data_IF_719601956497
#
_entry.id   IF_719601956497
#
_cell.length_a   1.000
_cell.length_b   1.000
_cell.length_c   1.000
_cell.angle_alpha   90.00
_cell.angle_beta   90.00
_cell.angle_gamma   90.00
#
_symmetry.space_group_name_H-M   'P 1'
#
loop_
_entity.id
_entity.type
_entity.pdbx_description
1 polymer ?
#
# COMPACT_ATOMS: atom_id res chain seq x y z
N UNK A 1 -6.32 -30.47 -8.12
CA UNK A 1 -6.33 -30.84 -6.27
C UNK A 1 -7.38 -29.58 -6.24
N UNK A 2 -8.01 -29.89 -5.69
CA UNK A 2 -9.54 -28.22 -5.05
C UNK A 2 -8.82 -27.68 -3.68
N UNK A 3 -8.49 -26.59 -3.75
CA UNK A 3 -8.40 -25.54 -2.71
C UNK A 3 -10.19 -25.55 -1.51
N UNK A 4 -9.97 -25.62 -0.48
CA UNK A 4 -11.32 -25.57 0.26
C UNK A 4 -11.25 -24.24 0.73
N UNK A 5 -12.11 -23.45 0.72
CA UNK A 5 -12.37 -22.36 2.05
C UNK A 5 -12.68 -22.76 3.23
N UNK A 6 -12.12 -22.46 3.74
CA UNK A 6 -12.51 -22.54 5.69
C UNK A 6 -13.57 -21.81 6.45
N UNK A 7 -13.11 -20.30 5.97
CA UNK A 7 -13.48 -19.10 6.35
C UNK A 7 -13.28 -17.91 5.77
N UNK A 8 -13.88 -16.92 6.16
CA UNK A 8 -13.61 -15.32 6.45
C UNK A 8 -13.72 -14.84 7.13
N UNK A 9 -12.63 -14.02 6.78
CA UNK A 9 -12.08 -13.01 8.24
C UNK A 9 -12.08 -11.82 7.93
N UNK A 10 -13.09 -10.61 8.91
CA UNK A 10 -12.33 -9.17 8.47
C UNK A 10 -11.12 -8.86 9.80
N UNK A 11 -10.54 -8.32 9.50
CA UNK A 11 -9.36 -7.52 10.33
C UNK A 11 -9.39 -6.37 9.95
N UNK A 12 -8.95 -5.76 11.54
CA UNK A 12 -8.53 -4.32 12.03
C UNK A 12 -6.92 -4.86 11.95
N UNK A 13 -6.36 -4.01 11.28
CA UNK A 13 -5.00 -3.70 11.72
C UNK A 13 -4.23 -2.31 12.20
N UNK A 14 -4.22 -2.35 13.39
CA UNK A 14 -3.59 -0.45 13.42
C UNK A 14 -2.46 -0.71 14.57
N UNK A 15 -1.01 -0.13 13.97
CA UNK A 15 -0.18 -0.50 14.29
C UNK A 15 0.65 -2.39 14.72
N UNK A 16 1.10 -2.45 16.03
CA UNK A 16 0.81 -3.59 16.11
C UNK A 16 -0.40 -4.28 16.79
N UNK A 17 -1.50 -3.90 16.98
CA UNK A 17 -2.80 -4.32 17.33
C UNK A 17 -3.35 -5.23 15.90
N UNK A 18 -3.50 -6.06 16.00
CA UNK A 18 -4.36 -7.44 15.35
C UNK A 18 -5.58 -7.56 15.64
N UNK A 19 -6.78 -6.91 15.23
CA UNK A 19 -8.12 -7.15 16.13
C UNK A 19 -8.82 -8.45 15.06
N UNK A 20 -9.61 -9.23 14.75
CA UNK A 20 -9.89 -10.01 13.85
C UNK A 20 -11.77 -10.42 14.35
N UNK A 21 -12.63 -10.52 13.30
CA UNK A 21 -13.62 -11.09 13.35
C UNK A 21 -14.05 -11.99 12.21
N UNK A 22 -14.70 -13.35 12.27
CA UNK A 22 -14.66 -13.89 11.54
C UNK A 22 -16.18 -14.12 11.18
N UNK A 23 -17.03 -14.60 9.76
CA UNK A 23 -17.78 -14.49 9.77
C UNK A 23 -18.52 -15.77 9.50
N UNK A 24 -19.37 -15.94 10.54
CA UNK A 24 -20.49 -17.35 10.54
C UNK A 24 -21.26 -18.00 9.57
N UNK A 25 -20.63 -18.66 8.47
CA UNK A 25 -20.83 -19.08 7.48
C UNK A 25 -20.96 -20.64 7.22
N UNK A 26 -21.70 -21.10 6.74
CA UNK A 26 -22.10 -22.29 6.70
C UNK A 26 -21.33 -22.79 5.09
N UNK A 27 -21.26 -23.97 4.96
CA UNK A 27 -19.66 -24.71 4.26
C UNK A 27 -20.89 -24.52 2.93
N UNK A 28 -21.45 -24.68 2.32
CA UNK A 28 -22.76 -24.07 0.90
C UNK A 28 -22.63 -22.81 1.14
N UNK A 29 -22.02 -21.50 2.06
CA UNK A 29 -22.03 -20.38 1.31
C UNK A 29 -20.58 -20.28 1.06
N UNK A 30 -19.63 -20.65 1.67
CA UNK A 30 -18.00 -20.62 1.79
C UNK A 30 -17.65 -20.84 0.12
N UNK A 31 -18.57 -22.17 -0.23
CA UNK A 31 -18.59 -23.01 -1.63
C UNK A 31 -18.88 -21.52 -2.48
N UNK A 32 -20.03 -20.93 -2.27
CA UNK A 32 -20.44 -20.09 -3.28
C UNK A 32 -19.35 -18.84 -3.48
N UNK A 33 -18.86 -18.15 -1.74
CA UNK A 33 -18.07 -17.08 -1.76
C UNK A 33 -16.54 -17.65 -3.06
N UNK A 34 -16.54 -18.80 -2.74
CA UNK A 34 -14.67 -19.64 -3.27
C UNK A 34 -15.16 -19.82 -4.92
N UNK A 35 -16.47 -20.21 -5.37
CA UNK A 35 -16.13 -19.77 -7.01
C UNK A 35 -15.79 -18.42 -7.35
N UNK A 36 -16.17 -17.30 -6.83
CA UNK A 36 -16.24 -15.92 -7.22
C UNK A 36 -14.95 -15.29 -7.06
N UNK A 37 -13.86 -16.05 -6.19
CA UNK A 37 -13.17 -15.72 -5.71
C UNK A 37 -12.08 -15.64 -6.97
N UNK A 38 -11.32 -15.06 -7.46
CA UNK A 38 -10.05 -14.57 -8.35
C UNK A 38 -8.95 -14.68 -7.93
N UNK A 39 -8.51 -16.17 -8.27
CA UNK A 39 -7.13 -16.29 -7.61
C UNK A 39 -6.00 -15.60 -8.16
N UNK A 40 -5.32 -15.19 -7.37
CA UNK A 40 -4.09 -14.21 -8.05
C UNK A 40 -3.01 -15.27 -8.81
N UNK A 41 -2.74 -14.92 -9.85
CA UNK A 41 -1.31 -15.47 -10.24
C UNK A 41 -0.49 -15.56 -10.12
N UNK A 42 0.56 -16.60 -9.67
CA UNK A 42 1.91 -16.23 -8.95
C UNK A 42 2.99 -16.42 -10.24
N UNK A 43 2.99 -17.22 -11.55
CA UNK A 43 3.71 -17.56 -12.07
C UNK A 43 4.99 -16.51 -12.89
N UNK A 44 4.25 -15.02 -12.67
CA UNK A 44 5.37 -13.73 -12.88
C UNK A 44 6.02 -13.20 -11.86
N UNK A 45 5.50 -13.36 -10.37
CA UNK A 45 6.63 -13.29 -9.11
C UNK A 45 7.81 -13.90 -9.07
N UNK A 46 8.70 -12.49 -8.99
CA UNK A 46 10.27 -13.07 -8.68
C UNK A 46 10.20 -13.43 -7.68
N UNK A 47 11.12 -14.80 -7.15
CA UNK A 47 11.64 -14.95 -5.67
C UNK A 47 12.72 -14.33 -5.56
N UNK A 48 12.49 -13.65 -4.35
CA UNK A 48 13.78 -13.35 -3.48
C UNK A 48 14.04 -13.53 -2.19
N UNK A 49 15.50 -14.13 -2.23
CA UNK A 49 15.65 -14.72 -0.75
C UNK A 49 15.99 -13.24 -0.18
N UNK A 50 16.63 -12.38 -0.04
CA UNK A 50 16.77 -11.27 0.35
C UNK A 50 16.51 -9.79 -0.49
N UNK A 51 15.82 -8.72 0.52
CA UNK A 51 15.86 -7.74 -0.36
C UNK A 51 16.60 -6.98 -0.14
N UNK A 52 17.92 -6.90 -1.79
CA UNK A 52 19.02 -6.67 -1.84
C UNK A 52 19.14 -4.63 -1.36
N UNK A 53 19.88 -4.19 -1.25
CA UNK A 53 20.14 -2.95 -0.67
C UNK A 53 19.82 -1.95 -1.55
N UNK A 54 19.67 -2.35 -2.47
CA UNK A 54 18.92 -0.89 -3.27
C UNK A 54 17.52 -1.73 -4.43
N UNK A 55 17.18 -2.78 -3.90
CA UNK A 55 16.07 -3.45 -4.75
C UNK A 55 14.26 -3.00 -4.10
N UNK A 56 13.97 -2.39 -4.81
CA UNK A 56 11.86 -2.08 -4.24
C UNK A 56 10.93 -2.19 -5.38
N UNK A 57 11.08 -3.96 -5.09
CA UNK A 57 10.21 -4.63 -5.93
C UNK A 57 8.99 -4.36 -5.60
N UNK A 58 8.23 -3.86 -6.36
CA UNK A 58 6.53 -3.63 -6.77
C UNK A 58 5.83 -4.91 -6.12
N UNK A 59 6.03 -6.30 -6.71
CA UNK A 59 5.55 -6.93 -6.06
C UNK A 59 6.79 -8.63 -6.16
N UNK A 60 6.65 -9.56 -5.22
CA UNK A 60 7.39 -10.55 -5.15
C UNK A 60 6.91 -11.87 -4.47
N UNK A 61 7.71 -12.66 -5.01
CA UNK A 61 7.30 -14.22 -3.58
C UNK A 61 8.69 -14.35 -2.80
N UNK A 62 8.57 -14.74 -1.62
CA UNK A 62 9.51 -15.33 -0.49
C UNK A 62 8.81 -16.94 -0.07
N UNK A 63 10.06 -17.65 -0.21
CA UNK A 63 9.58 -18.79 -0.35
C UNK A 63 9.86 -19.47 1.11
N UNK A 64 10.89 -18.98 1.71
CA UNK A 64 10.95 -18.99 3.17
C UNK A 64 11.12 -17.95 3.80
N UNK A 65 9.95 -17.58 4.42
CA UNK A 65 9.89 -16.61 5.34
C UNK A 65 10.62 -16.84 6.81
N UNK A 66 11.61 -15.91 6.72
CA UNK A 66 12.28 -15.87 8.63
C UNK A 66 11.99 -14.76 9.40
N UNK A 67 11.79 -15.07 10.41
CA UNK A 67 12.17 -13.83 11.63
C UNK A 67 12.60 -12.29 11.13
N UNK A 68 13.57 -12.36 10.46
CA UNK A 68 14.29 -11.21 9.66
C UNK A 68 13.32 -10.29 8.72
N UNK A 69 12.68 -11.10 8.23
CA UNK A 69 11.76 -10.48 7.34
C UNK A 69 10.63 -9.47 7.92
N UNK A 70 10.58 -8.15 7.64
CA UNK A 70 9.33 -7.25 7.96
C UNK A 70 8.13 -8.20 7.59
N UNK A 71 7.92 -8.56 6.55
CA UNK A 71 7.16 -9.65 6.68
C UNK A 71 6.07 -10.42 7.31
N UNK A 72 7.27 -10.76 8.49
CA UNK A 72 7.22 -12.45 9.11
C UNK A 72 6.12 -11.88 10.59
N UNK A 73 5.55 -10.69 10.18
CA UNK A 73 4.50 -10.37 11.65
C UNK A 73 3.00 -11.03 10.98
N UNK A 74 2.78 -10.96 9.44
CA UNK A 74 1.84 -11.46 8.86
C UNK A 74 1.29 -13.03 9.29
N UNK A 75 2.72 -13.92 9.61
CA UNK A 75 2.33 -15.14 9.95
C UNK A 75 1.30 -15.67 11.39
N UNK A 76 1.31 -14.12 12.47
CA UNK A 76 0.50 -14.50 12.97
C UNK A 76 -1.08 -14.75 13.32
N UNK A 77 -1.21 -14.62 11.99
CA UNK A 77 -2.83 -14.67 11.49
C UNK A 77 -3.07 -15.69 11.01
N UNK A 78 -2.26 -17.07 11.62
CA UNK A 78 -2.72 -18.82 11.52
C UNK A 78 -2.11 -18.91 13.04
N UNK A 79 -1.82 -18.11 14.29
CA UNK A 79 -2.27 -18.17 15.51
C UNK A 79 -3.03 -18.17 15.93
N UNK A 80 -4.15 -17.03 15.09
CA UNK A 80 -4.65 -16.90 15.88
C UNK A 80 -6.40 -17.36 16.18
N UNK A 81 -6.67 -17.96 17.43
CA UNK A 81 -7.55 -18.73 17.57
C UNK A 81 -9.22 -18.77 17.03
N UNK A 82 -9.64 -18.69 16.36
CA UNK A 82 -11.07 -18.63 15.54
C UNK A 82 -12.07 -19.16 16.78
N UNK A 83 -11.55 -20.30 17.44
CA UNK A 83 -12.84 -20.92 18.12
C UNK A 83 -13.37 -20.20 19.33
N UNK A 84 -12.76 -19.08 19.62
CA UNK A 84 -13.22 -18.04 20.47
C UNK A 84 -14.37 -17.32 19.94
N UNK A 85 -15.76 -17.68 20.97
CA UNK A 85 -16.84 -16.96 20.63
C UNK A 85 -16.43 -15.42 20.26
N UNK A 86 -15.47 -14.34 21.01
CA UNK A 86 -15.62 -13.19 20.83
C UNK A 86 -14.86 -12.81 19.71
N UNK A 87 -14.05 -13.48 19.18
CA UNK A 87 -13.56 -13.73 17.32
C UNK A 87 -14.96 -13.76 16.59
N UNK A 88 -16.28 -14.10 16.73
CA UNK A 88 -17.14 -13.86 15.75
C UNK A 88 -17.73 -12.88 15.33
N UNK A 89 -18.00 -12.67 14.66
CA UNK A 89 -18.87 -11.18 14.04
C UNK A 89 -20.47 -11.38 13.99
N UNK A 90 -21.19 -10.78 15.71
CA UNK A 90 -22.42 -11.17 15.29
C UNK A 90 -23.51 -10.65 14.79
N UNK A 91 -22.91 -9.78 14.57
CA UNK A 91 -23.59 -8.33 13.42
C UNK A 91 -23.30 -7.81 12.77
N UNK A 92 -23.51 -6.70 11.53
CA UNK A 92 -22.80 -6.18 10.95
C UNK A 92 -22.94 -4.90 11.87
N UNK A 93 -23.69 -3.95 13.13
CA UNK A 93 -23.56 -3.46 14.11
C UNK A 93 -22.46 -3.76 14.74
N UNK A 94 -21.92 -4.76 14.90
CA UNK A 94 -20.79 -4.65 15.57
C UNK A 94 -18.97 -4.43 14.53
N UNK A 95 -19.48 -3.74 13.34
CA UNK A 95 -18.84 -3.15 12.41
C UNK A 95 -18.96 -1.52 13.02
N UNK A 96 -18.24 -0.56 13.43
CA UNK A 96 -18.54 0.43 13.75
C UNK A 96 -18.37 1.62 12.95
N UNK A 97 -19.49 1.81 12.05
CA UNK A 97 -19.68 2.85 10.96
C UNK A 97 -19.00 4.46 11.30
N UNK A 98 -19.37 4.52 12.63
CA UNK A 98 -19.42 5.92 12.91
C UNK A 98 -18.66 6.20 14.04
N UNK A 99 -17.37 7.47 13.91
CA UNK A 99 -16.45 8.08 14.73
C UNK A 99 -16.20 8.10 16.11
N UNK A 100 -17.45 6.74 16.89
CA UNK A 100 -16.38 6.44 18.30
C UNK A 100 -15.08 5.71 18.39
N UNK A 101 -14.29 5.95 19.42
CA UNK A 101 -12.95 5.25 19.64
C UNK A 101 -12.81 4.01 19.62
N UNK A 102 -14.35 3.33 20.33
CA UNK A 102 -13.75 1.49 20.44
C UNK A 102 -14.54 0.54 19.83
N UNK A 103 -14.89 0.89 18.39
CA UNK A 103 -15.65 0.13 17.83
C UNK A 103 -14.57 -0.91 16.66
N UNK A 104 -15.14 -1.47 16.36
CA UNK A 104 -14.22 -2.79 15.67
C UNK A 104 -14.54 -1.99 13.87
N UNK A 105 -13.60 -1.71 13.31
CA UNK A 105 -13.23 -0.81 11.85
C UNK A 105 -12.48 -1.95 11.21
N UNK A 106 -12.42 -2.49 10.43
CA UNK A 106 -11.32 -3.73 9.64
C UNK A 106 -11.61 -2.59 8.36
N UNK A 107 -10.12 -3.25 8.38
CA UNK A 107 -9.05 -2.30 6.92
C UNK A 107 -9.17 -3.79 6.05
N UNK A 108 -9.20 -4.91 6.57
CA UNK A 108 -8.76 -5.64 5.87
C UNK A 108 -9.97 -7.30 5.45
N UNK A 109 -9.79 -8.06 4.49
CA UNK A 109 -10.22 -9.37 4.60
C UNK A 109 -9.43 -10.31 4.58
N UNK A 110 -9.57 -10.97 4.55
CA UNK A 110 -8.50 -12.40 4.93
C UNK A 110 -9.36 -13.59 4.70
N UNK A 111 -9.01 -14.48 3.69
CA UNK A 111 -9.76 -15.75 2.82
C UNK A 111 -9.08 -16.73 3.54
N UNK A 112 -9.27 -17.42 4.29
CA UNK A 112 -8.33 -18.89 4.91
C UNK A 112 -8.95 -20.33 3.86
N UNK A 113 -7.86 -20.91 3.02
CA UNK A 113 -7.91 -22.00 2.23
C UNK A 113 -7.34 -23.10 3.10
N UNK A 114 -7.59 -24.30 3.20
CA UNK A 114 -6.96 -25.41 3.11
C UNK A 114 -6.94 -26.22 1.72
N UNK A 115 -5.73 -26.20 1.52
CA UNK A 115 -4.78 -27.15 0.45
C UNK A 115 -4.18 -28.21 0.41
N UNK A 116 -4.42 -29.68 0.49
CA UNK A 116 -4.06 -30.76 1.09
C UNK A 116 -3.69 -30.75 2.52
N UNK A 117 -2.60 -30.75 2.64
CA UNK A 117 -2.19 -29.86 4.62
C UNK A 117 -1.88 -28.58 4.45
N UNK A 118 -1.51 -27.92 3.64
CA UNK A 118 -1.00 -26.50 3.31
C UNK A 118 -2.02 -24.95 3.98
N UNK A 119 -1.63 -24.95 4.51
CA UNK A 119 -2.66 -23.56 5.22
C UNK A 119 -2.28 -22.02 4.32
N UNK A 120 -3.50 -21.49 3.64
CA UNK A 120 -2.84 -20.10 2.78
C UNK A 120 -4.55 -19.49 3.15
N UNK A 121 -3.56 -17.93 3.08
CA UNK A 121 -4.23 -17.18 3.72
C UNK A 121 -4.21 -15.73 2.67
N UNK A 122 -5.35 -15.85 1.47
CA UNK A 122 -5.35 -14.10 0.88
C UNK A 122 -5.91 -13.20 1.40
N UNK A 123 -5.04 -12.09 1.17
CA UNK A 123 -5.39 -11.03 2.17
C UNK A 123 -5.60 -9.40 0.95
N UNK A 124 -6.85 -8.99 1.24
CA UNK A 124 -7.02 -8.03 0.23
C UNK A 124 -7.75 -6.25 1.38
N UNK A 125 -7.73 -5.23 0.88
CA UNK A 125 -8.09 -4.40 1.54
C UNK A 125 -9.68 -4.05 1.51
N UNK A 126 -10.30 -3.68 3.02
CA UNK A 126 -11.56 -3.37 2.65
C UNK A 126 -11.85 -1.97 2.89
N UNK A 127 -12.47 -1.25 2.12
CA UNK A 127 -13.03 -0.18 1.88
C UNK A 127 -14.68 0.07 2.20
N UNK A 128 -15.01 0.54 3.81
CA UNK A 128 -15.76 0.75 4.31
C UNK A 128 -16.85 1.44 3.76
N UNK A 129 -16.77 3.03 3.48
CA UNK A 129 -16.85 3.75 2.83
C UNK A 129 -17.93 3.09 1.02
N UNK A 130 -17.21 2.03 0.85
CA UNK A 130 -18.02 1.16 -0.38
C UNK A 130 -18.60 0.46 0.19
N UNK A 131 -18.78 -0.05 1.35
CA UNK A 131 -20.31 -0.76 2.10
C UNK A 131 -21.42 0.70 2.58
N UNK A 132 -20.84 1.52 2.78
CA UNK A 132 -22.22 2.17 3.27
C UNK A 132 -23.14 3.02 2.13
N UNK A 133 -22.76 2.58 0.97
CA UNK A 133 -22.90 3.84 -0.60
C UNK A 133 -24.44 2.56 -0.61
N UNK A 134 -24.24 1.04 -0.68
CA UNK A 134 -25.28 0.33 -0.74
C UNK A 134 -26.69 0.38 -0.62
N UNK A 135 -25.97 0.72 1.24
CA UNK A 135 -27.14 0.44 2.38
C UNK A 135 -28.54 1.73 2.10
N UNK A 136 -27.61 3.15 1.42
CA UNK A 136 -28.31 4.59 1.11
C UNK A 136 -29.08 4.65 0.18
N UNK A 137 -29.38 3.20 -0.69
CA UNK A 137 -30.22 2.97 -2.10
C UNK A 137 -31.97 2.25 -0.89
N UNK A 138 -32.03 1.85 0.26
CA UNK A 138 -33.01 1.82 1.31
C UNK A 138 -33.45 2.82 1.38
N UNK A 139 -33.28 4.31 1.17
CA UNK A 139 -34.63 5.50 1.52
C UNK A 139 -36.29 5.10 1.31
N UNK A 140 -36.47 4.09 2.13
CA UNK A 140 -38.01 4.05 2.46
C UNK A 140 -38.19 3.10 4.16
N UNK A 141 -38.28 4.29 5.22
CA UNK A 141 -39.00 4.39 6.27
C UNK A 141 -38.57 2.60 7.18
N UNK A 142 -37.49 2.87 8.20
CA UNK A 142 -38.55 3.19 9.70
C UNK A 142 -37.20 2.83 10.73
N UNK A 143 -36.85 3.68 11.59
CA UNK A 143 -37.19 3.23 13.22
C UNK A 143 -35.90 2.50 13.74
N UNK A 144 -34.81 3.20 14.61
CA UNK A 144 -34.61 2.65 15.65
C UNK A 144 -35.16 1.91 16.63
N UNK A 145 -35.62 0.96 16.71
CA UNK A 145 -36.56 0.06 17.77
C UNK A 145 -36.17 -1.34 17.87
N UNK A 146 -35.37 -1.56 18.97
CA UNK A 146 -35.30 -3.19 19.61
C UNK A 146 -33.78 -3.51 19.64
N UNK A 147 -33.45 -3.13 20.64
CA UNK A 147 -32.00 -3.71 21.38
C UNK A 147 -32.01 -5.69 20.50
N UNK A 148 -31.65 -6.04 19.06
CA UNK A 148 -31.75 -7.41 18.65
C UNK A 148 -30.27 -8.33 19.89
N UNK A 149 -31.66 -8.92 20.65
CA UNK A 149 -30.42 -10.08 21.56
C UNK A 149 -29.83 -10.30 20.58
N UNK A 150 -28.79 -10.74 20.58
CA UNK A 150 -27.61 -10.90 19.98
C UNK A 150 -27.92 -12.51 19.01
N UNK A 151 -28.60 -12.58 17.73
CA UNK A 151 -28.43 -13.60 16.83
C UNK A 151 -27.37 -13.44 15.80
N UNK A 152 -26.76 -14.88 16.22
CA UNK A 152 -25.39 -14.56 14.99
C UNK A 152 -25.41 -14.02 13.60
N UNK A 153 -25.01 -13.49 12.63
CA UNK A 153 -25.38 -13.13 11.41
C UNK A 153 -24.77 -14.56 10.97
N UNK A 154 -26.01 -14.86 9.80
CA UNK A 154 -26.31 -16.01 8.51
C UNK A 154 -25.98 -14.94 7.76
N UNK A 155 -25.02 -15.95 6.35
CA UNK A 155 -24.68 -15.10 5.20
C UNK A 155 -25.72 -14.42 4.25
N UNK A 156 -26.54 -15.03 4.43
CA UNK A 156 -27.92 -14.66 4.00
C UNK A 156 -28.43 -12.98 3.89
N UNK A 157 -28.54 -12.67 5.47
CA UNK A 157 -28.65 -11.08 5.60
C UNK A 157 -26.96 -10.67 5.23
N UNK A 158 -26.09 -10.97 5.59
CA UNK A 158 -24.48 -10.30 4.08
C UNK A 158 -24.35 -10.09 3.44
N UNK A 159 -25.58 -11.16 2.43
CA UNK A 159 -25.88 -10.67 1.22
C UNK A 159 -26.86 -9.70 0.59
N UNK A 160 -27.22 -8.98 1.53
CA UNK A 160 -28.06 -7.75 1.71
C UNK A 160 -27.36 -6.66 2.00
N UNK A 161 -25.97 -6.55 2.78
CA UNK A 161 -25.43 -5.58 3.64
C UNK A 161 -23.67 -5.31 3.49
N UNK A 162 -23.18 -6.63 3.06
CA UNK A 162 -21.57 -6.14 3.16
C UNK A 162 -21.01 -6.94 1.44
N UNK A 163 -20.24 -6.18 0.85
CA UNK A 163 -19.80 -7.05 -0.44
C UNK A 163 -18.32 -6.81 -0.01
N UNK A 164 -18.13 -8.06 -0.14
CA UNK A 164 -16.66 -8.05 0.27
C UNK A 164 -16.04 -8.54 -1.13
N UNK A 165 -14.60 -8.13 -1.10
CA UNK A 165 -13.44 -7.92 -1.80
C UNK A 165 -13.41 -9.23 -2.82
N UNK A 166 -13.66 -9.63 -3.61
CA UNK A 166 -13.55 -11.13 -3.91
C UNK A 166 -12.36 -10.94 -5.11
N UNK A 167 -11.15 -10.26 -5.29
CA UNK A 167 -10.42 -10.05 -6.18
C UNK A 167 -9.43 -8.93 -5.73
N UNK A 168 -8.20 -8.58 -6.57
CA UNK A 168 -7.48 -7.65 -5.81
C UNK A 168 -6.76 -7.72 -4.98
N UNK A 169 -6.26 -9.26 -4.58
CA UNK A 169 -5.11 -9.32 -3.37
C UNK A 169 -3.64 -8.91 -3.29
N UNK A 170 -4.03 -7.90 -1.73
CA UNK A 170 -1.90 -7.87 -2.07
C UNK A 170 -1.15 -8.76 -1.66
N UNK A 171 -1.61 -9.59 -0.49
CA UNK A 171 -0.72 -10.66 -0.41
C UNK A 171 -1.09 -12.06 -0.34
N UNK A 172 -0.65 -13.12 -0.20
CA UNK A 172 -0.82 -14.53 -0.02
C UNK A 172 0.23 -15.26 0.82
N UNK A 173 -0.51 -15.27 2.17
CA UNK A 173 1.05 -16.36 2.69
C UNK A 173 0.62 -17.41 2.94
N UNK A 174 1.23 -19.01 3.14
CA UNK A 174 1.02 -19.74 3.21
C UNK A 174 1.65 -20.22 4.01
N UNK A 175 1.43 -21.04 5.03
CA UNK A 175 1.86 -22.60 6.15
C UNK A 175 1.91 -23.57 5.52
N UNK A 176 2.84 -23.94 5.44
CA UNK A 176 3.44 -26.06 5.07
C UNK A 176 3.41 -26.67 6.53
N UNK A 177 4.21 -25.76 6.95
CA UNK A 177 3.82 -27.23 8.40
C UNK A 177 4.29 -25.56 9.42
N UNK A 178 4.51 -25.71 11.10
CA UNK A 178 4.27 -24.94 11.78
C UNK A 178 5.86 -23.66 11.91
N UNK A 179 6.28 -24.46 10.89
CA UNK A 179 8.12 -23.84 10.77
C UNK A 179 8.59 -22.81 9.21
N UNK A 180 7.58 -23.85 8.13
CA UNK A 180 7.76 -23.23 7.11
C UNK A 180 6.43 -22.30 6.68
N UNK A 181 6.77 -21.05 6.61
CA UNK A 181 5.95 -20.13 5.92
C UNK A 181 6.30 -19.07 4.55
N UNK A 182 5.52 -19.15 3.65
CA UNK A 182 5.90 -18.39 2.76
C UNK A 182 4.68 -17.31 2.63
N UNK A 183 5.10 -16.37 1.24
CA UNK A 183 4.83 -15.13 1.44
C UNK A 183 5.06 -15.02 -0.39
N UNK A 184 3.74 -14.43 -0.46
CA UNK A 184 3.53 -13.74 -2.30
C UNK A 184 3.08 -12.62 -2.26
N UNK A 185 3.76 -11.02 -2.32
CA UNK A 185 3.63 -10.02 -2.35
C UNK A 185 2.77 -9.73 -4.10
N UNK A 186 1.59 -9.17 -3.89
CA UNK A 186 1.39 -8.62 -4.90
C UNK A 186 1.47 -7.28 -5.45
N UNK A 187 1.06 -6.23 -4.25
CA UNK A 187 1.44 -4.94 -4.00
C UNK A 187 2.39 -4.55 -2.85
N UNK A 188 3.58 -4.21 -2.98
CA UNK A 188 4.04 -4.66 -1.78
C UNK A 188 3.89 -3.03 -1.31
N UNK A 189 3.22 -1.77 -1.74
CA UNK A 189 3.08 -0.45 -1.10
C UNK A 189 1.76 -1.09 -0.07
N UNK A 190 0.93 -1.67 -0.84
CA UNK A 190 -0.38 -1.80 0.12
C UNK A 190 0.38 -2.79 1.44
N UNK A 191 0.78 -3.83 1.13
CA UNK A 191 0.90 -4.13 2.18
C UNK A 191 1.52 -3.97 3.04
N UNK A 192 2.62 -3.27 2.66
CA UNK A 192 3.34 -2.42 4.00
C UNK A 192 2.70 -1.26 4.45
N UNK A 193 1.68 -0.76 3.79
CA UNK A 193 0.78 0.97 4.42
C UNK A 193 -0.15 -0.10 5.77
N UNK A 194 -1.24 -0.69 4.95
CA UNK A 194 -1.77 -1.92 5.38
C UNK A 194 -1.32 -2.06 7.26
N UNK A 195 -0.26 -2.80 6.85
CA UNK A 195 1.16 -3.07 8.28
C UNK A 195 1.53 -2.03 8.70
N UNK A 196 1.34 -1.64 8.34
CA UNK A 196 2.17 0.05 9.08
C UNK A 196 3.81 -0.15 9.21
N UNK A 197 4.26 -0.90 7.75
CA UNK A 197 5.55 -1.04 7.75
C UNK A 197 6.31 0.11 7.15
N UNK A 198 6.23 1.23 8.47
CA UNK A 198 6.90 2.22 7.45
C UNK A 198 8.19 2.57 7.71
N UNK A 199 8.70 1.57 8.77
CA UNK A 199 10.20 1.46 8.44
C UNK A 199 10.85 1.19 7.15
N UNK A 200 10.20 0.01 6.70
CA UNK A 200 10.29 0.04 5.65
C UNK A 200 10.56 0.44 4.44
N UNK A 201 9.51 1.11 4.48
CA UNK A 201 8.72 2.36 3.48
C UNK A 201 9.87 3.77 3.37
N UNK A 202 10.62 3.53 4.56
CA UNK A 202 11.80 4.39 4.70
C UNK A 202 13.18 4.58 4.60
N UNK A 203 12.75 2.78 4.60
CA UNK A 203 14.66 2.51 4.45
C UNK A 203 14.57 2.16 2.73
N UNK A 204 13.34 1.84 1.79
CA UNK A 204 13.42 2.05 0.65
C UNK A 204 13.25 3.53 -0.14
N UNK A 205 12.82 4.36 0.88
CA UNK A 205 13.50 5.57 0.25
C UNK A 205 14.68 5.93 0.24
N UNK A 206 15.54 5.79 1.56
CA UNK A 206 16.91 5.88 1.71
C UNK A 206 17.63 5.14 0.58
N UNK A 207 17.14 4.43 -0.01
CA UNK A 207 17.54 3.40 -0.60
C UNK A 207 17.32 4.17 -2.43
N UNK A 208 16.55 4.65 -2.57
CA UNK A 208 16.16 5.40 -3.79
C UNK A 208 17.15 6.57 -4.06
N UNK A 209 17.61 7.52 -2.99
CA UNK A 209 18.08 8.36 -2.73
C UNK A 209 19.61 8.02 -3.00
N UNK A 210 20.19 7.12 -2.03
CA UNK A 210 21.66 6.76 -2.47
C UNK A 210 22.20 5.88 -3.90
N UNK A 211 21.01 5.53 -4.41
CA UNK A 211 21.07 4.80 -5.90
C UNK A 211 21.18 6.45 -6.72
N UNK A 212 20.84 7.59 -6.73
CA UNK A 212 21.03 8.54 -7.53
C UNK A 212 22.47 8.75 -7.28
N UNK A 213 22.76 8.75 -5.83
CA UNK A 213 24.11 8.89 -5.53
C UNK A 213 25.28 7.91 -6.05
N UNK A 214 25.15 6.57 -6.03
CA UNK A 214 25.90 5.66 -6.65
C UNK A 214 26.96 5.59 -7.61
N UNK A 215 28.07 5.78 -7.75
CA UNK A 215 28.88 5.38 -8.72
C UNK A 215 28.57 3.90 -10.05
N UNK A 216 28.12 3.02 -9.41
CA UNK A 216 27.91 1.95 -10.71
C UNK A 216 26.80 2.27 -11.61
N UNK A 217 26.80 1.40 -12.57
CA UNK A 217 26.12 1.19 -13.61
C UNK A 217 24.87 1.24 -13.75
N UNK A 218 24.04 1.05 -12.47
CA UNK A 218 23.16 0.80 -11.74
C UNK A 218 22.46 2.36 -11.21
N UNK A 219 23.14 3.24 -11.02
CA UNK A 219 23.01 4.69 -11.12
C UNK A 219 21.27 5.39 -11.11
N UNK A 220 21.00 5.97 -10.60
CA UNK A 220 19.88 6.42 -11.46
C UNK A 220 20.07 7.70 -12.12
N UNK A 221 19.57 7.95 -13.32
CA UNK A 221 19.54 9.57 -14.26
C UNK A 221 18.25 9.28 -14.31
N UNK A 222 18.25 10.89 -14.88
CA UNK A 222 16.96 11.54 -15.24
C UNK A 222 17.27 11.44 -16.73
N UNK A 223 15.70 11.90 -17.36
CA UNK A 223 15.50 12.03 -19.17
C UNK A 223 16.52 11.24 -19.91
N UNK A 224 15.55 11.47 -20.86
CA UNK A 224 16.59 10.55 -22.49
C UNK A 224 17.97 11.13 -22.17
N UNK A 225 18.94 12.00 -21.92
CA UNK A 225 19.81 12.56 -21.83
C UNK A 225 20.90 11.93 -20.97
N UNK A 226 20.51 11.42 -20.08
CA UNK A 226 20.75 10.86 -19.09
C UNK A 226 21.36 11.89 -17.62
N UNK A 227 20.84 12.86 -17.65
CA UNK A 227 20.60 13.87 -16.76
C UNK A 227 21.56 12.98 -15.13
N UNK A 228 23.01 14.01 -14.49
CA UNK A 228 22.68 12.73 -13.34
C UNK A 228 22.12 14.09 -11.96
N UNK A 229 22.10 12.99 -11.11
CA UNK A 229 21.85 13.68 -9.93
C UNK A 229 22.60 13.92 -8.68
N UNK A 230 22.46 14.76 -7.65
CA UNK A 230 23.22 14.58 -6.91
C UNK A 230 22.47 14.89 -5.56
N UNK A 231 22.33 14.34 -4.48
CA UNK A 231 21.63 14.31 -3.37
C UNK A 231 22.61 14.63 -2.36
N UNK A 232 22.77 15.95 -1.42
CA UNK A 232 23.45 16.11 -0.46
C UNK A 232 22.64 15.67 0.73
N UNK A 233 23.62 15.12 1.63
CA UNK A 233 23.42 15.00 3.00
C UNK A 233 21.64 14.20 3.11
N UNK A 234 22.18 13.02 2.76
CA UNK A 234 20.66 11.83 2.65
C UNK A 234 20.05 11.80 3.79
N UNK A 235 21.03 11.74 4.79
CA UNK A 235 20.48 11.54 6.77
C UNK A 235 19.66 12.91 7.35
N UNK A 236 20.40 13.74 6.44
CA UNK A 236 19.66 15.03 6.86
C UNK A 236 18.49 14.95 6.10
N UNK A 237 18.47 14.78 4.80
CA UNK A 237 16.89 14.58 4.04
C UNK A 237 16.08 13.75 4.51
N UNK A 238 16.40 12.64 5.16
CA UNK A 238 15.66 11.71 5.21
C UNK A 238 14.89 12.21 6.49
N UNK A 239 15.19 13.27 7.13
CA UNK A 239 14.31 13.73 8.68
C UNK A 239 13.24 14.40 7.83
N UNK A 240 13.22 15.13 6.59
CA UNK A 240 12.02 15.88 6.26
C UNK A 240 11.34 15.03 5.68
N UNK A 241 11.82 13.83 4.81
CA UNK A 241 11.27 12.84 3.90
C UNK A 241 10.58 11.75 5.14
N UNK A 242 10.43 11.39 6.04
CA UNK A 242 10.19 10.37 7.02
C UNK A 242 9.03 11.66 8.41
N UNK A 243 9.32 12.42 7.84
CA UNK A 243 8.10 13.47 8.15
C UNK A 243 6.76 13.71 7.69
N UNK A 244 6.96 13.03 6.32
CA UNK A 244 5.97 13.25 5.87
C UNK A 244 5.36 11.85 4.96
N UNK A 245 4.56 11.28 5.08
CA UNK A 245 4.34 9.66 4.57
C UNK A 245 4.42 10.03 3.11
N UNK A 246 3.71 10.77 2.14
CA UNK A 246 3.09 11.08 1.43
C UNK A 246 4.80 11.30 0.24
N UNK A 247 5.69 12.15 0.73
CA UNK A 247 7.26 11.99 0.12
C UNK A 247 7.74 10.59 0.40
N UNK A 248 7.72 10.06 1.86
CA UNK A 248 8.57 8.84 1.90
C UNK A 248 8.04 7.15 1.01
N UNK A 249 6.60 7.47 0.67
CA UNK A 249 6.14 6.93 -0.53
C UNK A 249 6.36 7.20 -1.76
N UNK A 250 6.26 8.60 -2.38
CA UNK A 250 6.79 9.12 -3.67
C UNK A 250 7.96 8.52 -4.12
N UNK A 251 8.90 8.56 -3.11
CA UNK A 251 10.25 8.07 -3.19
C UNK A 251 10.48 6.50 -2.99
N UNK A 252 9.76 5.76 -2.55
CA UNK A 252 9.55 4.58 -2.45
C UNK A 252 9.41 3.98 -3.83
N UNK A 253 8.22 4.26 -4.44
CA UNK A 253 8.14 3.96 -5.79
C UNK A 253 9.02 4.34 -7.01
N UNK A 254 9.94 5.31 -6.82
CA UNK A 254 10.89 5.66 -7.81
C UNK A 254 11.89 4.29 -7.97
N UNK A 255 12.05 3.61 -9.62
CA UNK A 255 12.40 2.58 -10.05
C UNK A 255 13.36 2.62 -11.03
N UNK A 256 13.66 4.22 -11.37
CA UNK A 256 14.72 4.80 -12.10
C UNK A 256 14.60 4.54 -13.56
N UNK A 257 13.34 3.40 -14.01
CA UNK A 257 12.71 2.56 -15.24
C UNK A 257 12.02 3.43 -16.44
N UNK A 258 12.80 3.58 -17.72
CA UNK A 258 12.20 4.84 -18.82
C UNK A 258 10.26 4.86 -18.68
N UNK A 259 9.48 4.02 -17.73
CA UNK A 259 7.98 4.21 -17.95
C UNK A 259 7.65 5.72 -17.10
N UNK A 260 8.85 6.30 -15.97
CA UNK A 260 8.39 7.30 -15.75
C UNK A 260 8.72 8.58 -17.33
N UNK A 261 7.25 10.02 -16.51
CA UNK A 261 7.39 10.95 -17.64
C UNK A 261 9.10 11.49 -17.58
N UNK A 262 9.90 11.68 -16.47
CA UNK A 262 11.20 12.49 -15.87
C UNK A 262 12.34 11.76 -16.84
N UNK A 263 11.81 10.69 -17.40
CA UNK A 263 12.98 9.20 -17.63
C UNK A 263 12.88 9.88 -19.27
N UNK A 264 11.61 10.28 -19.92
CA UNK A 264 11.12 10.04 -20.89
C UNK A 264 11.17 11.67 -21.82
N UNK A 265 11.44 12.38 -21.19
CA UNK A 265 11.70 14.10 -21.54
C UNK A 265 13.48 14.06 -21.66
N UNK A 266 13.88 15.28 -22.39
CA UNK A 266 14.45 15.68 -22.21
C UNK A 266 15.49 16.45 -21.58
N UNK A 267 16.60 16.55 -21.58
CA UNK A 267 17.10 17.62 -20.61
C UNK A 267 16.66 19.02 -20.72
N UNK A 268 16.53 19.45 -22.04
CA UNK A 268 16.18 20.69 -22.13
C UNK A 268 14.62 21.01 -21.96
N UNK A 269 13.71 19.66 -21.32
CA UNK A 269 12.55 19.88 -20.80
C UNK A 269 12.66 19.77 -19.60
N UNK A 270 13.47 19.28 -19.12
CA UNK A 270 13.79 19.49 -17.57
C UNK A 270 14.04 20.78 -17.24
N UNK A 271 14.99 21.73 -18.11
CA UNK A 271 15.57 22.84 -17.48
C UNK A 271 13.63 23.70 -17.85
N UNK A 272 13.17 23.51 -19.10
CA UNK A 272 11.84 24.33 -18.93
C UNK A 272 11.34 23.88 -17.82
N UNK A 273 11.07 23.05 -17.01
CA UNK A 273 9.98 22.56 -16.05
C UNK A 273 11.06 23.89 -15.15
N UNK A 274 12.32 23.10 -15.07
CA UNK A 274 12.63 24.34 -13.64
C UNK A 274 12.65 25.94 -14.00
N UNK A 275 12.29 26.09 -15.03
CA UNK A 275 12.52 27.65 -15.09
C UNK A 275 11.23 27.72 -14.71
N UNK A 276 10.37 27.07 -15.38
CA UNK A 276 8.67 27.23 -15.33
C UNK A 276 7.97 26.91 -13.56
N UNK A 277 9.14 26.72 -13.01
CA UNK A 277 8.63 26.49 -11.25
C UNK A 277 9.01 27.81 -10.96
N UNK A 278 10.42 28.21 -11.21
CA UNK A 278 11.08 29.67 -11.07
C UNK A 278 10.31 30.63 -10.95
N UNK A 279 9.73 31.13 -12.52
CA UNK A 279 8.67 32.00 -12.74
C UNK A 279 7.65 31.76 -12.61
N UNK A 280 6.88 31.13 -11.42
CA UNK A 280 5.94 31.00 -10.89
C UNK A 280 5.90 31.29 -9.26
N UNK A 281 7.16 31.47 -8.76
CA UNK A 281 7.65 31.77 -7.31
C UNK A 281 6.59 32.68 -6.71
N UNK A 282 6.69 33.79 -7.26
CA UNK A 282 6.05 34.99 -7.16
C UNK A 282 4.20 34.73 -6.96
N UNK A 283 3.66 33.77 -7.34
CA UNK A 283 2.52 33.46 -7.48
C UNK A 283 1.14 33.51 -5.85
N UNK A 284 0.77 34.22 -6.08
CA UNK A 284 -0.52 34.42 -4.88
C UNK A 284 -0.78 33.43 -4.03
N UNK A 285 -0.29 31.95 -4.36
CA UNK A 285 -1.28 30.62 -3.76
C UNK A 285 0.31 29.94 -4.04
N UNK A 286 1.08 29.96 -4.27
CA UNK A 286 2.37 29.29 -4.05
C UNK A 286 3.22 29.07 -2.88
N UNK A 287 3.24 27.83 -2.81
CA UNK A 287 3.44 27.74 -0.90
C UNK A 287 4.97 27.64 -1.42
N UNK A 288 6.02 27.38 -1.80
CA UNK A 288 7.41 26.94 -2.35
C UNK A 288 8.40 28.52 -2.70
N UNK A 289 9.84 28.66 -2.13
CA UNK A 289 10.33 29.41 -2.73
C UNK A 289 11.55 29.25 -4.01
N UNK A 290 12.20 30.13 -4.46
CA UNK A 290 13.64 29.71 -5.12
C UNK A 290 14.52 28.65 -4.42
N UNK A 291 14.60 29.06 -2.82
CA UNK A 291 15.58 27.99 -2.01
C UNK A 291 14.94 26.55 -1.84
N UNK A 292 13.41 26.03 -2.54
CA UNK A 292 13.32 25.03 -2.79
C UNK A 292 13.20 24.08 -3.81
N UNK A 293 13.78 24.91 -5.09
CA UNK A 293 13.77 24.29 -6.19
C UNK A 293 15.40 23.16 -6.72
N UNK A 294 14.91 22.72 -7.25
CA UNK A 294 16.48 21.76 -7.36
C UNK A 294 17.43 22.63 -8.33
N UNK A 295 18.51 22.70 -8.53
CA UNK A 295 20.07 23.38 -8.68
C UNK A 295 20.24 22.61 -10.11
N UNK A 296 19.94 22.94 -11.74
CA UNK A 296 19.81 22.74 -12.46
C UNK A 296 21.47 23.22 -13.25
N UNK A 297 22.27 22.39 -13.44
CA UNK A 297 23.95 23.18 -14.14
C UNK A 297 24.59 22.48 -14.60
N UNK A 298 25.34 22.44 -15.93
CA UNK A 298 26.27 21.56 -16.23
C UNK A 298 25.58 20.03 -16.26
N UNK A 299 24.29 19.73 -17.27
CA UNK A 299 23.49 18.80 -17.25
C UNK A 299 23.62 18.06 -15.78
N UNK A 300 23.81 18.86 -14.63
CA UNK A 300 23.77 18.06 -13.61
C UNK A 300 22.27 18.55 -12.50
N UNK A 301 21.71 17.62 -11.84
CA UNK A 301 20.28 18.36 -10.73
C UNK A 301 21.49 17.73 -9.61
N UNK A 302 21.59 19.24 -8.68
CA UNK A 302 22.07 19.11 -7.14
C UNK A 302 20.52 19.32 -6.45
N UNK A 303 20.51 18.59 -5.43
CA UNK A 303 19.10 18.48 -4.45
C UNK A 303 19.65 18.60 -2.77
N UNK A 304 19.24 19.91 -2.04
CA UNK A 304 19.54 20.18 -0.77
C UNK A 304 18.30 19.42 -0.09
N UNK A 305 18.58 19.31 1.53
CA UNK A 305 17.42 19.39 2.21
C UNK A 305 15.66 19.99 1.77
N UNK A 306 16.11 21.25 1.74
CA UNK A 306 14.45 21.87 1.60
C UNK A 306 14.50 21.88 0.07
N UNK A 307 15.14 21.65 -0.88
CA UNK A 307 14.66 20.89 -2.20
C UNK A 307 13.70 19.64 -2.41
N UNK A 308 14.22 18.79 -1.87
CA UNK A 308 13.67 17.52 -1.53
C UNK A 308 12.14 17.22 -1.89
N UNK A 309 11.29 18.06 -1.70
CA UNK A 309 9.75 18.21 -1.99
C UNK A 309 9.59 18.57 -3.45
N UNK A 310 10.23 19.31 -4.21
CA UNK A 310 9.78 19.72 -5.38
C UNK A 310 10.57 18.66 -6.03
N UNK A 311 11.88 17.93 -5.99
CA UNK A 311 12.66 17.18 -6.10
C UNK A 311 11.84 15.71 -6.33
N UNK A 312 10.79 15.23 -5.50
CA UNK A 312 10.13 14.16 -4.92
C UNK A 312 8.86 14.49 -6.21
N UNK A 313 8.37 15.52 -6.06
CA UNK A 313 7.44 15.69 -7.29
C UNK A 313 7.99 15.88 -8.74
N UNK A 314 8.97 16.01 -9.15
CA UNK A 314 9.74 16.30 -10.33
C UNK A 314 9.77 14.60 -10.78
N UNK A 315 9.94 13.51 -9.85
CA UNK A 315 9.78 11.99 -9.73
C UNK A 315 8.37 11.49 -10.19
N UNK A 316 7.16 12.40 -10.46
CA UNK A 316 5.70 11.96 -10.07
C UNK A 316 5.14 12.53 -11.87
N UNK A 317 4.76 11.51 -12.72
CA UNK A 317 4.68 11.52 -13.91
C UNK A 317 3.59 12.45 -13.95
N UNK A 318 2.40 12.87 -13.56
CA UNK A 318 1.42 13.33 -13.26
C UNK A 318 1.67 14.87 -13.26
N UNK A 319 2.72 14.86 -12.27
CA UNK A 319 3.09 16.46 -11.84
C UNK A 319 4.18 17.12 -12.67
N UNK A 320 5.00 16.53 -13.08
CA UNK A 320 6.09 16.57 -14.30
C UNK A 320 5.06 16.91 -15.63
N UNK A 321 3.95 16.08 -15.69
CA UNK A 321 3.49 16.76 -16.91
C UNK A 321 2.22 18.29 -17.11
N UNK A 322 1.71 18.13 -15.44
CA UNK A 322 1.38 19.64 -15.22
C UNK A 322 2.04 20.73 -15.12
N UNK A 323 3.16 20.99 -14.79
CA UNK A 323 4.61 21.62 -14.47
C UNK A 323 5.18 21.79 -16.01
N UNK A 324 5.09 20.73 -16.82
CA UNK A 324 5.46 21.60 -18.42
C UNK A 324 4.67 22.02 -18.86
N UNK A 325 3.19 22.08 -18.76
CA UNK A 325 2.05 22.60 -19.04
C UNK A 325 1.51 23.87 -18.54
N UNK A 326 2.44 24.41 -17.41
CA UNK A 326 2.30 26.04 -16.97
C UNK A 326 0.85 25.95 -15.76
N UNK A 327 0.87 23.64 -15.17
CA UNK A 327 -0.03 24.22 -14.41
C UNK A 327 0.23 23.79 -13.08
N UNK A 328 0.92 24.74 -11.99
CA UNK A 328 1.85 24.55 -11.09
C UNK A 328 1.22 23.79 -9.68
N UNK A 329 0.62 23.08 -9.88
CA UNK A 329 0.29 22.17 -8.35
C UNK A 329 1.40 21.09 -7.92
N UNK A 330 2.07 21.34 -7.16
CA UNK A 330 2.71 20.68 -6.16
C UNK A 330 2.62 20.18 -4.86
N UNK A 331 2.83 19.11 -4.70
CA UNK A 331 2.14 18.33 -3.46
C UNK A 331 3.36 18.86 -2.17
N UNK A 332 3.23 18.31 -0.81
CA UNK A 332 4.12 17.92 -0.01
C UNK A 332 4.08 19.57 0.67
N UNK A 333 3.80 20.54 0.36
CA UNK A 333 3.76 21.81 0.88
C UNK A 333 2.57 22.35 1.64
N UNK A 334 1.87 21.08 2.17
CA UNK A 334 0.85 21.19 3.26
C UNK A 334 0.76 21.06 4.22
#
# INVERSE_FOLDING_TARGET
MSKVLKRVVLAQVKEDEIVVKYLNTADNELENIQKNIEFPNNDKLKEISDLGIFDNPKSFSIEKLTAGSPYYKLIDFFDIDYSEPESRLKSIDDIEFSNSQNGFKPNLVLYYFLKDKEEIILITPLNLNKLLVKDKLFLGFKKRTGVNNGIDMITHEIKDSIELPMSSFICMISKENDTTFSINVYDTFKVDKQFQLYAHINDYAKKVLNRFNSSDQNKFLLTTDKIEVQIDNIDSIMNVVTDNEALSKSLSFYSGHGNKMINQITGEKLLLAINSLQDHVEDENNKYTLEDIPKYENDKLTVSGNQIRIFVALLNNQIVEKILNNQIELPYFD
#
